data_IF_163915313276
#
_entry.id   IF_163915313276
#
_cell.length_a   1.000
_cell.length_b   1.000
_cell.length_c   1.000
_cell.angle_alpha   90.00
_cell.angle_beta   90.00
_cell.angle_gamma   90.00
#
_symmetry.space_group_name_H-M   'P 1'
#
loop_
_entity.id
_entity.type
_entity.pdbx_description
1 polymer ?
#
# COMPACT_ATOMS: atom_id res chain seq x y z
N UNK A 1 0.68 -0.12 -13.57
CA UNK A 1 0.55 -1.40 -13.46
C UNK A 1 1.73 -2.21 -12.50
N UNK A 2 2.25 -1.33 -11.76
CA UNK A 2 3.34 -1.12 -10.74
C UNK A 2 2.47 -0.82 -9.39
N UNK A 3 1.15 -0.22 -9.27
CA UNK A 3 0.47 -0.22 -8.22
C UNK A 3 -0.40 -1.78 -7.54
N UNK A 4 -0.32 -2.06 -8.75
CA UNK A 4 -1.09 -4.14 -8.09
C UNK A 4 -0.13 -4.65 -7.41
N UNK A 5 1.18 -4.76 -8.10
CA UNK A 5 2.77 -5.18 -7.86
C UNK A 5 2.87 -5.03 -6.74
N UNK A 6 3.13 -3.72 -6.27
CA UNK A 6 3.68 -3.34 -4.99
C UNK A 6 2.91 -3.63 -3.99
N UNK A 7 1.36 -3.56 -4.21
CA UNK A 7 0.45 -3.90 -3.34
C UNK A 7 0.24 -5.70 -3.24
N UNK A 8 0.32 -6.52 -4.10
CA UNK A 8 0.87 -7.68 -3.91
C UNK A 8 2.24 -7.97 -3.30
N UNK A 9 3.08 -7.56 -3.45
CA UNK A 9 4.17 -7.48 -2.64
C UNK A 9 4.16 -7.25 -1.28
N UNK A 10 3.49 -6.28 -1.11
CA UNK A 10 3.03 -5.85 0.64
C UNK A 10 2.40 -7.07 0.90
N UNK A 11 1.31 -7.36 0.56
CA UNK A 11 0.61 -8.96 1.05
C UNK A 11 0.91 -9.78 1.21
N UNK A 12 2.08 -10.47 -0.13
CA UNK A 12 2.60 -11.48 0.60
C UNK A 12 3.82 -11.47 1.39
N UNK A 13 4.46 -9.88 2.16
CA UNK A 13 5.21 -9.88 3.20
C UNK A 13 6.66 -9.79 2.46
N UNK A 14 6.93 -9.58 0.96
CA UNK A 14 8.17 -8.83 0.49
C UNK A 14 8.22 -7.60 0.35
N UNK A 15 8.60 -7.20 1.49
CA UNK A 15 9.14 -6.00 1.87
C UNK A 15 9.99 -5.26 1.26
N UNK A 16 11.24 -6.27 0.83
CA UNK A 16 12.41 -6.31 -0.16
C UNK A 16 11.90 -5.72 -1.64
N UNK A 17 10.92 -6.01 -2.20
CA UNK A 17 10.02 -6.03 -3.82
C UNK A 17 9.28 -4.24 -3.31
N UNK A 18 8.45 -4.60 -2.21
CA UNK A 18 7.63 -3.86 -2.07
C UNK A 18 7.68 -2.04 -2.55
N UNK A 19 8.56 -1.75 -1.33
CA UNK A 19 9.76 -0.53 -1.82
C UNK A 19 9.91 -0.26 -3.30
N UNK A 20 10.69 -1.02 -3.73
CA UNK A 20 10.71 -0.08 -5.36
C UNK A 20 10.02 -0.25 -6.24
N UNK A 21 8.90 -1.36 -6.03
CA UNK A 21 7.69 -1.44 -6.75
C UNK A 21 6.90 -0.07 -6.55
N UNK A 22 6.81 0.66 -5.03
CA UNK A 22 5.52 1.58 -4.81
C UNK A 22 6.58 2.71 -5.33
N UNK A 23 7.98 2.45 -5.33
CA UNK A 23 8.31 4.00 -5.96
C UNK A 23 7.84 4.14 -7.25
N UNK A 24 7.65 2.91 -8.50
CA UNK A 24 7.97 2.77 -9.63
C UNK A 24 5.81 3.44 -10.12
N UNK A 25 5.15 2.66 -8.72
CA UNK A 25 3.95 3.40 -8.82
C UNK A 25 3.64 4.30 -8.43
N UNK A 26 4.59 5.23 -7.92
CA UNK A 26 4.59 7.01 -7.66
C UNK A 26 5.04 7.21 -8.52
N UNK A 27 5.70 7.30 -9.33
CA UNK A 27 6.23 7.79 -10.76
C UNK A 27 5.05 7.67 -11.23
N UNK A 28 4.61 6.46 -12.26
CA UNK A 28 3.34 6.17 -12.11
C UNK A 28 2.12 7.27 -12.44
N UNK A 29 1.87 7.11 -11.04
CA UNK A 29 0.43 8.02 -10.90
C UNK A 29 1.11 9.74 -10.59
N UNK A 30 2.41 10.01 -10.65
CA UNK A 30 2.65 11.28 -10.34
C UNK A 30 3.09 11.90 -12.09
N UNK A 31 2.78 10.84 -12.88
CA UNK A 31 2.77 11.45 -14.31
C UNK A 31 1.27 12.04 -14.58
N UNK A 32 0.20 11.43 -13.81
CA UNK A 32 -1.09 11.50 -14.07
C UNK A 32 -1.77 13.06 -13.00
N UNK A 33 -0.54 13.32 -12.36
CA UNK A 33 -0.86 14.29 -11.14
C UNK A 33 -0.82 15.56 -11.65
N UNK A 34 -2.17 16.19 -11.64
CA UNK A 34 -2.28 17.85 -11.93
C UNK A 34 -1.32 18.58 -11.94
N UNK A 35 -1.03 18.95 -10.25
CA UNK A 35 0.09 19.37 -9.44
C UNK A 35 1.14 18.69 -9.02
N UNK A 36 2.41 18.78 -9.81
CA UNK A 36 3.88 18.10 -9.36
C UNK A 36 4.51 18.61 -8.08
N UNK A 37 4.00 19.54 -7.32
CA UNK A 37 4.60 20.16 -6.46
C UNK A 37 3.48 19.56 -4.99
N UNK A 38 2.31 18.95 -5.41
CA UNK A 38 1.53 18.37 -4.21
C UNK A 38 1.09 16.87 -4.76
N UNK A 39 1.43 16.14 -3.38
CA UNK A 39 1.03 15.05 -3.74
C UNK A 39 -0.60 14.55 -3.93
N UNK A 40 -1.37 13.53 -5.75
CA UNK A 40 -2.49 13.90 -5.69
C UNK A 40 -2.91 12.80 -4.83
N UNK A 41 -4.17 12.47 -4.46
CA UNK A 41 -5.28 11.93 -3.64
C UNK A 41 -5.08 10.23 -3.97
N UNK A 42 -4.86 9.78 -5.34
CA UNK A 42 -4.63 8.53 -5.39
C UNK A 42 -3.25 8.14 -4.43
N UNK A 43 -2.03 8.89 -4.86
CA UNK A 43 -0.59 8.89 -4.39
C UNK A 43 -0.99 8.90 -3.25
N UNK A 44 -1.75 9.96 -2.12
CA UNK A 44 -2.28 9.44 -0.69
C UNK A 44 -2.96 8.32 -0.26
N UNK A 45 -3.82 8.01 -1.52
CA UNK A 45 -4.39 6.56 -0.79
C UNK A 45 -3.70 5.32 -1.40
N UNK A 46 -2.74 5.46 -2.05
CA UNK A 46 -1.79 4.81 -2.57
C UNK A 46 -0.74 4.05 -0.91
N UNK A 47 0.09 5.57 -0.82
CA UNK A 47 0.77 5.22 0.54
C UNK A 47 -0.31 5.25 1.43
N UNK A 48 -1.33 5.19 1.47
CA UNK A 48 -1.68 5.00 2.95
C UNK A 48 -2.21 3.25 2.91
N UNK A 49 -2.23 3.01 1.65
CA UNK A 49 -2.70 1.08 2.00
C UNK A 49 -1.09 0.37 1.64
N UNK A 50 -0.14 0.87 1.42
CA UNK A 50 1.40 0.76 1.66
C UNK A 50 1.65 0.61 2.80
N UNK A 51 1.26 1.49 3.62
CA UNK A 51 1.79 2.00 5.15
C UNK A 51 0.49 0.85 5.66
N UNK A 52 -0.19 0.74 5.65
CA UNK A 52 -1.19 0.00 6.46
C UNK A 52 -1.22 -1.41 6.20
N UNK A 53 -0.15 -2.17 5.69
CA UNK A 53 0.61 -3.26 5.73
C UNK A 53 -0.39 -4.51 6.00
N UNK A 54 -1.66 -4.77 4.76
CA UNK A 54 -2.04 -5.95 4.28
C UNK A 54 -1.40 -7.07 4.44
N UNK A 55 -0.90 -7.70 5.45
CA UNK A 55 0.01 -9.18 5.01
C UNK A 55 -0.71 -10.08 5.29
N UNK A 56 -0.95 -10.77 4.31
CA UNK A 56 -1.94 -12.26 4.47
C UNK A 56 -0.57 -13.53 4.91
N UNK A 57 0.90 -12.97 5.02
CA UNK A 57 1.25 -14.47 5.59
C UNK A 57 3.14 -13.13 6.07
N UNK A 58 2.74 -12.80 7.25
CA UNK A 58 3.71 -12.18 7.88
C UNK A 58 5.32 -12.71 8.10
N UNK A 59 5.46 -13.24 6.92
CA UNK A 59 6.93 -14.20 6.73
C UNK A 59 7.94 -13.67 6.94
N UNK A 60 8.71 -12.56 7.22
CA UNK A 60 9.59 -11.77 8.00
C UNK A 60 9.43 -12.07 9.55
N UNK A 61 8.37 -11.61 10.08
CA UNK A 61 8.07 -11.64 11.63
C UNK A 61 8.39 -12.81 11.91
N UNK A 62 7.79 -14.22 11.29
CA UNK A 62 8.19 -15.23 11.35
C UNK A 62 9.42 -15.51 11.17
N UNK A 63 10.12 -15.16 10.39
CA UNK A 63 11.71 -15.74 10.05
C UNK A 63 12.01 -14.68 11.62
N UNK A 64 12.06 -14.01 12.19
CA UNK A 64 12.79 -12.81 13.38
C UNK A 64 11.80 -13.97 14.69
N UNK A 65 10.94 -14.64 14.44
CA UNK A 65 10.30 -15.11 15.56
C UNK A 65 11.15 -16.57 15.82
N UNK A 66 11.33 -17.26 14.55
CA UNK A 66 12.31 -18.39 14.54
C UNK A 66 13.85 -18.67 14.67
N UNK A 67 14.29 -17.37 14.30
CA UNK A 67 15.79 -16.72 15.17
C UNK A 67 15.36 -16.44 16.03
N UNK A 68 14.86 -16.05 16.96
CA UNK A 68 14.78 -15.78 18.51
C UNK A 68 14.38 -16.91 19.17
N UNK A 69 13.76 -18.16 19.12
CA UNK A 69 14.04 -19.65 19.47
C UNK A 69 12.60 -19.46 20.19
N UNK A 70 11.38 -18.85 19.65
CA UNK A 70 10.30 -18.70 19.40
C UNK A 70 9.71 -20.16 19.84
N UNK A 71 8.95 -20.56 20.36
CA UNK A 71 7.98 -22.16 20.51
C UNK A 71 7.01 -22.10 19.74
N UNK A 72 6.47 -21.05 18.99
CA UNK A 72 5.68 -21.15 18.21
C UNK A 72 5.33 -19.67 17.22
N UNK A 73 6.02 -19.92 16.65
CA UNK A 73 6.53 -18.08 15.70
C UNK A 73 5.27 -18.24 14.26
N UNK A 74 4.68 -19.40 14.33
CA UNK A 74 3.18 -19.18 13.31
C UNK A 74 1.91 -18.59 14.52
N UNK A 75 2.00 -18.32 15.28
CA UNK A 75 0.79 -18.02 16.00
C UNK A 75 0.51 -16.51 15.59
N UNK A 76 1.10 -15.27 15.51
CA UNK A 76 1.30 -14.28 15.14
C UNK A 76 0.25 -14.08 13.86
N UNK A 77 0.21 -15.24 13.02
CA UNK A 77 -0.65 -15.11 11.94
C UNK A 77 -2.30 -14.67 12.05
N UNK A 78 -2.93 -15.08 13.17
CA UNK A 78 -4.31 -14.54 13.48
C UNK A 78 -4.51 -12.99 13.32
N UNK A 79 -3.46 -12.82 14.69
CA UNK A 79 -3.13 -11.39 14.73
C UNK A 79 -2.77 -10.39 14.13
N UNK A 80 -1.72 -10.63 13.65
CA UNK A 80 -1.70 -9.86 12.15
C UNK A 80 -2.73 -9.70 11.17
N UNK A 81 -3.69 -10.60 10.65
CA UNK A 81 -4.42 -10.58 9.59
C UNK A 81 -5.56 -10.03 10.40
N UNK A 82 -5.77 -9.64 11.66
CA UNK A 82 -6.49 -8.84 11.96
C UNK A 82 -6.54 -7.20 12.08
N UNK A 83 -5.12 -7.32 12.84
CA UNK A 83 -4.55 -5.71 12.75
C UNK A 83 -4.25 -5.24 11.45
N UNK A 84 -4.07 -5.84 10.42
CA UNK A 84 -3.79 -5.32 9.07
C UNK A 84 -5.17 -4.82 8.71
N UNK A 85 -6.44 -6.04 8.67
CA UNK A 85 -7.32 -5.74 8.07
C UNK A 85 -8.06 -4.01 8.85
N UNK A 86 -8.16 -4.02 10.11
CA UNK A 86 -8.62 -2.75 10.91
C UNK A 86 -7.80 -2.02 10.39
N UNK A 87 -6.28 -1.69 10.56
CA UNK A 87 -5.59 -0.88 9.96
C UNK A 87 -5.47 -0.32 8.74
N UNK A 88 -5.86 -0.88 8.11
CA UNK A 88 -6.24 -0.71 6.57
C UNK A 88 -7.90 0.10 6.16
N UNK A 89 -8.48 -0.67 6.73
CA UNK A 89 -9.86 -0.28 6.69
C UNK A 89 -9.55 1.50 7.52
N UNK A 90 -9.25 1.35 8.34
CA UNK A 90 -9.05 2.84 9.11
C UNK A 90 -8.24 3.66 8.00
N UNK A 91 -7.14 3.59 7.25
CA UNK A 91 -6.37 3.94 6.52
C UNK A 91 -7.27 4.99 5.29
N UNK A 92 -8.05 3.57 4.85
CA UNK A 92 -8.46 3.51 3.39
C UNK A 92 -10.01 5.01 4.06
N UNK A 93 -10.14 4.45 4.95
CA UNK A 93 -11.47 5.23 5.54
C UNK A 93 -11.37 6.97 5.73
N UNK A 94 -10.05 6.78 6.85
CA UNK A 94 -9.11 8.62 6.52
C UNK A 94 -9.18 9.33 5.50
N UNK A 95 -8.42 8.05 4.77
CA UNK A 95 -7.70 9.05 3.76
C UNK A 95 -9.22 9.64 2.53
N UNK A 96 -10.27 8.31 2.64
CA UNK A 96 -11.23 9.07 1.52
C UNK A 96 -11.79 10.11 2.29
N UNK A 97 -12.36 9.80 3.81
CA UNK A 97 -12.94 11.60 4.11
C UNK A 97 -12.18 12.54 4.27
N UNK A 98 -10.05 12.41 4.15
CA UNK A 98 -9.65 13.74 3.72
C UNK A 98 -9.51 14.25 2.27
N UNK A 99 -9.68 13.24 1.60
CA UNK A 99 -10.29 13.59 0.00
C UNK A 99 -11.15 14.50 -0.31
N UNK A 100 -12.31 14.29 0.76
CA UNK A 100 -13.53 15.87 0.63
C UNK A 100 -13.21 16.83 1.16
N UNK A 101 -12.02 17.29 2.11
CA UNK A 101 -11.79 18.29 2.23
C UNK A 101 -10.66 18.82 1.53
N UNK A 102 -10.32 18.21 0.84
CA UNK A 102 -9.37 18.02 -0.04
C UNK A 102 -9.28 18.27 -1.19
N UNK A 103 -10.20 18.51 -2.58
CA UNK A 103 -10.64 18.43 -3.13
C UNK A 103 -9.73 18.62 -4.58
N UNK A 104 -9.44 17.54 -5.34
CA UNK A 104 -8.23 17.78 -6.40
C UNK A 104 -8.84 18.50 -7.75
N UNK A 105 -8.18 19.04 -8.67
CA UNK A 105 -8.57 19.41 -10.11
C UNK A 105 -8.84 17.65 -10.88
N UNK A 106 -9.83 17.28 -11.98
CA UNK A 106 -9.60 15.88 -12.59
C UNK A 106 -8.55 15.69 -13.16
N UNK A 107 -8.34 14.60 -13.24
CA UNK A 107 -6.91 14.47 -13.85
C UNK A 107 -7.22 14.58 -15.22
N UNK A 108 -6.41 14.85 -15.43
CA UNK A 108 -5.98 15.04 -17.60
C UNK A 108 -7.21 13.66 -17.84
N UNK A 109 -7.56 13.52 -18.75
CA UNK A 109 -8.09 12.10 -19.68
C UNK A 109 -7.44 11.36 -20.50
N UNK A 110 -6.67 10.12 -19.44
CA UNK A 110 -5.90 9.20 -19.94
C UNK A 110 -6.25 9.24 -21.35
N UNK A 111 -5.36 9.98 -22.15
CA UNK A 111 -5.56 9.40 -23.58
C UNK A 111 -5.90 8.31 -23.97
N UNK A 112 -6.51 8.19 -25.01
CA UNK A 112 -7.21 6.57 -24.85
C UNK A 112 -5.80 5.70 -25.81
N UNK A 113 -5.08 4.90 -24.91
CA UNK A 113 -3.86 3.82 -25.72
C UNK A 113 -4.73 3.36 -27.17
N UNK A 114 -4.89 3.65 -28.12
CA UNK A 114 -4.95 3.21 -29.61
C UNK A 114 -4.15 2.11 -29.39
N UNK A 115 -4.62 0.95 -29.87
CA UNK A 115 -4.42 -0.45 -29.88
C UNK A 115 -3.13 -0.67 -30.94
#
# INVERSE_FOLDING_TARGET
>A
GAIVLATAANMLGLANAATPLGIKAMEELQTLNPDKDTASNPMVTFLAMTTSSVQLIPATMIGVLVASGSREPTAIIAPSIVATFVSTIAAVTVAKLLQRFYPQSPAPRAVEVSE
#
